data_IF_082199607593
#
_entry.id   IF_082199607593
#
_cell.length_a   1.000
_cell.length_b   1.000
_cell.length_c   1.000
_cell.angle_alpha   90.00
_cell.angle_beta   90.00
_cell.angle_gamma   90.00
#
_symmetry.space_group_name_H-M   'P 1'
#
loop_
_entity.id
_entity.type
_entity.pdbx_description
1 polymer ?
#
# COMPACT_ATOMS: atom_id res chain seq x y z
N UNK A 1 62.77 5.57 -26.67
CA UNK A 1 62.51 6.05 -28.27
C UNK A 1 61.29 6.48 -28.31
N UNK A 2 60.98 7.72 -28.41
CA UNK A 2 60.21 8.92 -28.92
C UNK A 2 59.94 8.68 -29.95
N UNK A 3 58.74 8.36 -29.97
CA UNK A 3 57.81 9.13 -31.39
C UNK A 3 56.07 9.84 -30.87
N UNK A 4 55.99 10.80 -31.41
CA UNK A 4 55.05 11.82 -31.42
C UNK A 4 54.91 11.40 -32.88
N UNK A 5 53.12 11.29 -33.22
CA UNK A 5 52.77 11.64 -34.13
C UNK A 5 51.22 12.21 -34.19
N UNK A 6 50.74 13.37 -34.72
CA UNK A 6 49.55 14.55 -34.78
C UNK A 6 49.16 13.77 -35.52
N UNK A 7 47.87 14.01 -35.80
CA UNK A 7 46.84 14.05 -36.54
C UNK A 7 45.72 14.10 -36.93
N UNK A 8 45.00 15.43 -36.16
CA UNK A 8 44.32 16.64 -36.95
C UNK A 8 43.05 15.86 -37.79
N UNK A 9 42.06 15.90 -37.74
CA UNK A 9 40.51 15.74 -38.25
C UNK A 9 39.51 15.78 -37.72
N UNK A 10 38.98 17.43 -37.34
CA UNK A 10 37.98 17.90 -37.02
C UNK A 10 36.78 18.06 -38.47
N UNK A 11 36.05 16.89 -38.53
CA UNK A 11 35.10 17.30 -39.08
C UNK A 11 33.57 17.51 -38.43
N UNK A 12 33.41 18.87 -38.01
CA UNK A 12 31.93 19.38 -37.79
C UNK A 12 31.13 19.62 -38.64
N UNK A 13 30.32 18.30 -39.20
CA UNK A 13 28.94 18.26 -40.09
C UNK A 13 27.86 19.06 -39.48
N UNK A 14 27.63 19.60 -39.45
CA UNK A 14 26.33 20.53 -39.28
C UNK A 14 25.31 20.38 -39.93
N UNK A 15 24.47 18.86 -39.91
CA UNK A 15 23.49 18.48 -40.34
C UNK A 15 21.88 19.45 -39.66
N UNK A 16 22.21 20.65 -39.92
CA UNK A 16 20.70 20.76 -39.80
C UNK A 16 19.23 20.23 -40.72
N UNK A 17 18.92 18.92 -40.31
CA UNK A 17 17.83 18.62 -40.89
C UNK A 17 16.59 19.65 -39.84
N UNK A 18 16.14 20.87 -40.74
CA UNK A 18 15.42 21.47 -40.55
C UNK A 18 13.69 20.58 -41.00
N UNK A 19 13.56 19.57 -39.64
CA UNK A 19 12.31 18.60 -39.93
C UNK A 19 11.14 20.02 -39.56
N UNK A 20 10.78 20.36 -40.93
CA UNK A 20 8.87 20.73 -40.68
C UNK A 20 8.47 19.99 -39.71
N UNK A 21 8.49 20.08 -38.29
CA UNK A 21 7.06 19.70 -37.57
C UNK A 21 6.28 19.96 -37.34
N UNK A 22 5.39 20.35 -38.92
CA UNK A 22 3.73 19.99 -38.93
C UNK A 22 3.01 19.99 -37.19
N UNK A 23 2.84 21.59 -36.39
CA UNK A 23 1.90 21.10 -35.37
C UNK A 23 0.87 21.31 -35.69
N UNK A 24 0.17 20.04 -36.05
CA UNK A 24 -0.94 19.17 -36.04
C UNK A 24 -1.12 19.65 -34.39
N UNK A 25 -1.26 20.66 -34.35
CA UNK A 25 -2.70 21.44 -32.94
C UNK A 25 -3.54 19.78 -32.85
N UNK A 26 -3.18 18.81 -32.07
CA UNK A 26 -3.91 18.09 -31.60
C UNK A 26 -4.66 18.93 -30.88
N UNK A 27 -6.24 19.48 -30.77
CA UNK A 27 -7.50 20.32 -30.02
C UNK A 27 -7.03 18.87 -29.92
N UNK A 28 -6.17 18.62 -28.12
CA UNK A 28 -6.87 17.53 -27.23
C UNK A 28 -8.62 17.96 -26.99
N UNK A 29 -9.13 17.17 -27.56
CA UNK A 29 -10.92 17.60 -27.08
C UNK A 29 -11.27 17.46 -25.75
N UNK A 30 -10.82 18.20 -24.97
CA UNK A 30 -10.94 18.41 -23.25
C UNK A 30 -12.13 17.03 -22.85
N UNK A 31 -12.16 16.34 -22.11
CA UNK A 31 -13.30 15.21 -21.95
C UNK A 31 -14.40 16.39 -21.39
N UNK A 32 -15.73 16.05 -21.17
CA UNK A 32 -16.37 17.04 -20.78
C UNK A 32 -16.65 16.77 -19.28
N UNK A 33 -16.63 18.02 -18.35
CA UNK A 33 -16.48 17.79 -17.26
C UNK A 33 -17.47 16.98 -16.64
N UNK A 34 -17.21 16.07 -15.42
CA UNK A 34 -17.89 14.97 -14.84
C UNK A 34 -18.05 15.83 -13.09
N UNK A 35 -19.45 16.17 -12.88
CA UNK A 35 -19.66 16.86 -11.77
C UNK A 35 -20.36 16.28 -11.15
N UNK A 36 -21.15 15.09 -11.63
CA UNK A 36 -22.05 14.32 -11.41
C UNK A 36 -21.32 12.81 -10.40
N UNK A 37 -20.16 12.16 -10.55
CA UNK A 37 -19.88 11.01 -9.88
C UNK A 37 -19.28 11.31 -8.58
N UNK A 38 -19.68 10.60 -7.77
CA UNK A 38 -18.97 10.85 -6.24
C UNK A 38 -18.59 9.10 -5.42
N UNK A 39 -17.91 9.63 -4.53
CA UNK A 39 -17.47 8.59 -4.38
C UNK A 39 -17.43 7.81 -2.63
N UNK A 40 -18.70 8.26 -2.23
CA UNK A 40 -19.29 7.72 -1.24
C UNK A 40 -20.04 6.53 -1.32
N UNK A 41 -19.85 5.49 -1.81
CA UNK A 41 -20.84 4.85 -2.15
C UNK A 41 -20.21 3.69 -1.32
N UNK A 42 -20.97 2.67 -0.33
CA UNK A 42 -20.46 1.77 0.35
C UNK A 42 -20.05 0.44 -0.08
N UNK A 43 -19.07 -0.23 0.75
CA UNK A 43 -18.42 -1.12 0.22
C UNK A 43 -18.64 -2.29 0.99
N UNK A 44 -18.43 -3.49 0.53
CA UNK A 44 -18.78 -5.05 1.35
C UNK A 44 -18.06 -5.16 2.16
N UNK A 45 -16.82 -4.45 2.47
CA UNK A 45 -15.76 -5.34 3.48
C UNK A 45 -16.17 -3.85 4.44
N UNK A 46 -16.09 -4.54 5.90
CA UNK A 46 -15.71 -4.19 7.48
C UNK A 46 -14.93 -4.69 8.06
N UNK A 47 -13.81 -3.61 8.37
CA UNK A 47 -12.49 -3.77 8.79
C UNK A 47 -13.05 -4.17 10.49
N UNK A 48 -13.74 -3.57 11.15
CA UNK A 48 -13.96 -3.54 12.33
C UNK A 48 -14.77 -4.82 12.36
N UNK A 49 -15.75 -5.39 11.59
CA UNK A 49 -16.15 -7.19 11.57
C UNK A 49 -14.86 -8.03 11.48
N UNK A 50 -13.88 -7.51 10.48
CA UNK A 50 -12.57 -8.32 10.57
C UNK A 50 -11.82 -8.47 11.80
N UNK A 51 -11.96 -7.61 12.08
CA UNK A 51 -11.42 -7.50 13.74
C UNK A 51 -11.60 -8.67 14.64
N UNK A 52 -13.06 -8.91 14.85
CA UNK A 52 -13.49 -9.76 15.56
C UNK A 52 -13.18 -11.41 14.77
N UNK A 53 -12.98 -11.65 13.69
CA UNK A 53 -12.66 -12.80 13.36
C UNK A 53 -11.28 -13.27 13.96
N UNK A 54 -11.70 -15.00 14.33
CA UNK A 54 -10.40 -15.55 14.55
C UNK A 54 -8.98 -15.58 13.82
N UNK A 55 -7.93 -15.19 14.07
CA UNK A 55 -6.56 -15.13 13.77
C UNK A 55 -6.83 -16.50 12.69
N UNK A 56 -7.17 -17.55 12.86
CA UNK A 56 -7.47 -18.54 11.81
C UNK A 56 -8.10 -18.42 10.90
N UNK A 57 -9.20 -17.97 10.77
CA UNK A 57 -9.73 -17.22 9.68
C UNK A 57 -9.37 -15.93 8.91
N UNK A 58 -8.25 -15.01 9.70
CA UNK A 58 -8.08 -13.85 8.97
C UNK A 58 -6.91 -14.34 8.32
N UNK A 59 -6.20 -15.48 8.47
CA UNK A 59 -5.06 -16.07 7.85
C UNK A 59 -5.37 -16.43 6.60
N UNK A 60 -7.00 -17.05 6.32
CA UNK A 60 -7.22 -17.79 5.35
C UNK A 60 -7.20 -16.61 4.73
N UNK A 61 -8.21 -15.61 5.17
CA UNK A 61 -8.24 -14.44 4.10
C UNK A 61 -7.60 -13.84 3.37
N UNK A 62 -6.17 -13.47 4.11
CA UNK A 62 -4.46 -12.78 3.95
C UNK A 62 -4.26 -13.48 2.67
N UNK A 63 -4.10 -15.31 2.69
CA UNK A 63 -3.90 -16.11 1.57
C UNK A 63 -4.78 -15.55 0.29
N UNK A 64 -5.84 -15.74 0.45
CA UNK A 64 -6.94 -15.25 -0.44
C UNK A 64 -6.50 -14.03 -1.37
N UNK A 65 -6.55 -13.07 -0.36
CA UNK A 65 -6.17 -11.58 -1.04
C UNK A 65 -4.57 -11.67 -1.68
N UNK A 66 -3.76 -12.39 -0.97
CA UNK A 66 -2.47 -12.33 -1.45
C UNK A 66 -1.76 -13.04 -2.98
N UNK A 67 -3.51 -14.15 -3.04
CA UNK A 67 -3.62 -14.00 -4.47
C UNK A 67 -4.14 -13.34 -5.54
N UNK A 68 -5.27 -12.82 -4.72
CA UNK A 68 -5.73 -11.64 -6.00
C UNK A 68 -4.88 -10.49 -5.99
N UNK A 69 -4.24 -9.42 -5.53
CA UNK A 69 -3.08 -8.80 -5.15
C UNK A 69 -1.94 -9.08 -5.92
N UNK A 70 -1.53 -10.51 -5.97
CA UNK A 70 -0.06 -11.15 -6.48
C UNK A 70 -0.81 -11.22 -8.36
N UNK A 71 -2.10 -11.45 -8.90
CA UNK A 71 -2.60 -11.62 -10.20
C UNK A 71 -2.95 -10.24 -10.62
N UNK A 72 -3.30 -9.31 -9.62
CA UNK A 72 -3.80 -7.95 -10.05
C UNK A 72 -2.40 -7.17 -10.34
N UNK A 73 -1.60 -7.20 -9.71
CA UNK A 73 0.07 -6.75 -9.87
C UNK A 73 0.83 -7.39 -11.43
N UNK A 74 0.78 -8.85 -11.27
CA UNK A 74 1.34 -9.71 -12.23
C UNK A 74 0.71 -8.29 -13.61
N UNK A 75 -1.09 -9.14 -14.04
CA UNK A 75 -1.37 -7.80 -15.11
C UNK A 75 -0.97 -6.45 -15.08
N UNK A 76 -1.00 -5.78 -14.17
CA UNK A 76 -0.26 -4.09 -14.30
C UNK A 76 0.82 -4.09 -14.87
N UNK A 77 2.16 -5.25 -14.29
CA UNK A 77 3.30 -5.40 -15.03
C UNK A 77 3.49 -5.86 -16.55
N UNK A 78 2.30 -7.09 -16.66
CA UNK A 78 2.22 -7.57 -18.07
C UNK A 78 1.24 -6.50 -19.03
N UNK A 79 0.50 -5.44 -18.58
CA UNK A 79 -0.23 -4.09 -19.43
C UNK A 79 -0.21 -3.21 -19.10
N UNK A 80 1.58 -2.61 -19.14
CA UNK A 80 1.52 -0.90 -18.71
C UNK A 80 0.52 0.00 -19.62
N UNK A 81 0.45 -0.19 -20.74
CA UNK A 81 -0.51 0.43 -20.91
C UNK A 81 -2.18 0.90 -20.35
N UNK A 82 -2.37 -0.49 -19.53
CA UNK A 82 -3.86 -0.43 -19.36
C UNK A 82 -4.11 0.34 -18.01
N UNK A 83 -2.64 0.85 -17.27
CA UNK A 83 -2.41 1.66 -16.35
C UNK A 83 -2.35 3.18 -16.34
N UNK A 84 -3.84 3.39 -16.72
CA UNK A 84 -4.02 4.94 -17.14
C UNK A 84 -3.83 6.24 -16.84
N UNK A 85 -4.53 5.99 -15.46
CA UNK A 85 -4.85 6.89 -14.30
C UNK A 85 -3.58 7.39 -13.89
N UNK A 86 -3.00 6.50 -13.09
CA UNK A 86 -1.36 6.60 -12.42
C UNK A 86 -0.21 5.68 -12.90
N UNK A 87 0.17 5.56 -14.26
CA UNK A 87 0.85 4.55 -14.11
C UNK A 87 2.41 4.71 -13.52
N UNK A 88 2.53 6.11 -12.79
CA UNK A 88 4.21 6.03 -11.90
C UNK A 88 3.65 4.91 -10.48
N UNK A 89 2.45 4.96 -9.93
CA UNK A 89 1.95 4.19 -8.85
C UNK A 89 2.58 3.00 -9.05
N UNK A 90 3.32 2.38 -7.79
CA UNK A 90 3.86 1.25 -7.67
C UNK A 90 3.80 1.13 -6.31
N UNK A 91 2.28 0.54 -5.90
CA UNK A 91 1.27 -0.08 -4.81
C UNK A 91 2.74 -0.91 -4.11
N UNK A 92 2.93 -0.39 -2.71
CA UNK A 92 4.04 -1.40 -1.87
C UNK A 92 3.95 -2.63 -2.35
N UNK A 93 5.33 -3.64 -3.08
CA UNK A 93 5.09 -5.09 -3.17
C UNK A 93 4.96 -5.59 -2.00
N UNK A 94 4.98 -5.30 -0.93
CA UNK A 94 5.39 -6.27 0.77
C UNK A 94 3.75 -5.81 1.46
N UNK A 95 3.00 -6.96 2.06
CA UNK A 95 2.22 -6.43 2.82
C UNK A 95 2.91 -6.02 4.26
N UNK A 96 2.40 -5.13 5.20
CA UNK A 96 2.90 -4.64 6.27
C UNK A 96 2.84 -5.72 6.94
N UNK A 97 4.25 -5.56 7.77
CA UNK A 97 4.18 -6.92 8.70
C UNK A 97 5.37 -7.48 8.40
N UNK A 98 4.74 -8.71 7.57
CA UNK A 98 6.27 -9.68 7.29
C UNK A 98 5.72 -10.23 5.95
N UNK A 99 6.80 -9.93 4.74
CA UNK A 99 6.51 -10.14 3.18
C UNK A 99 6.32 -11.61 3.20
N UNK A 100 6.49 -12.51 3.84
CA UNK A 100 6.45 -14.30 3.36
C UNK A 100 6.33 -14.55 4.81
N UNK A 101 5.10 -14.49 5.72
CA UNK A 101 4.99 -14.93 6.76
C UNK A 101 3.81 -15.79 6.49
N UNK A 102 3.57 -17.54 7.25
CA UNK A 102 2.61 -18.00 7.31
C UNK A 102 2.16 -18.50 8.76
N UNK A 103 0.65 -18.57 8.25
CA UNK A 103 0.23 -19.27 9.50
C UNK A 103 0.58 -20.12 10.16
N UNK A 104 0.87 -20.19 11.87
CA UNK A 104 1.38 -21.47 12.33
C UNK A 104 -0.12 -21.89 13.23
N UNK A 105 -0.70 -22.53 13.41
CA UNK A 105 -1.61 -23.23 14.32
C UNK A 105 -1.17 -23.15 15.27
N UNK A 106 -0.23 -24.10 15.87
CA UNK A 106 1.04 -24.12 17.12
C UNK A 106 1.09 -23.08 17.39
N UNK A 107 1.94 -21.94 17.02
CA UNK A 107 1.75 -20.74 17.33
C UNK A 107 0.56 -19.73 17.97
N UNK A 108 -0.48 -20.04 16.60
CA UNK A 108 -1.57 -19.14 16.79
C UNK A 108 -1.66 -17.64 15.91
N UNK A 109 -0.07 -17.70 15.57
CA UNK A 109 -0.21 -16.33 14.75
C UNK A 109 0.59 -16.42 13.00
N UNK A 110 0.63 -16.01 12.22
CA UNK A 110 1.87 -15.46 11.42
C UNK A 110 3.33 -15.18 11.91
N UNK A 111 4.14 -16.89 11.51
CA UNK A 111 5.62 -16.38 11.73
C UNK A 111 6.27 -15.96 10.28
N UNK A 112 7.70 -15.33 10.05
CA UNK A 112 8.55 -15.23 8.99
C UNK A 112 9.00 -15.73 9.02
N UNK A 113 9.17 -17.21 7.78
CA UNK A 113 9.76 -18.30 7.30
C UNK A 113 11.44 -18.83 7.90
N UNK A 114 12.17 -17.85 8.64
CA UNK A 114 13.33 -18.34 9.41
C UNK A 114 12.97 -18.48 10.89
N UNK A 115 11.70 -18.04 11.51
CA UNK A 115 11.05 -18.39 12.91
C UNK A 115 10.63 -19.11 12.63
N UNK A 116 11.18 -20.65 13.93
CA UNK A 116 10.61 -21.59 14.39
C UNK A 116 9.57 -21.47 15.12
N UNK A 117 8.40 -22.41 15.37
CA UNK A 117 7.64 -22.21 16.17
C UNK A 117 8.40 -22.65 17.95
N UNK A 118 8.08 -22.17 18.75
CA UNK A 118 7.73 -21.99 20.35
C UNK A 118 9.83 -21.02 20.26
N UNK A 119 10.14 -20.74 18.96
CA UNK A 119 11.63 -19.83 18.97
C UNK A 119 11.43 -18.51 19.46
N UNK A 120 11.97 -17.95 20.52
CA UNK A 120 11.73 -16.72 20.61
C UNK A 120 12.96 -15.25 19.70
N UNK A 121 12.24 -14.60 19.98
CA UNK A 121 13.28 -13.39 18.89
C UNK A 121 12.60 -12.02 19.22
N UNK A 122 13.37 -11.30 19.67
CA UNK A 122 13.06 -9.94 20.35
C UNK A 122 12.72 -8.85 19.06
N UNK A 123 13.58 -9.04 18.32
CA UNK A 123 13.25 -8.05 16.74
C UNK A 123 11.99 -7.83 16.43
N UNK A 124 11.39 -9.71 16.54
CA UNK A 124 10.01 -9.98 15.72
C UNK A 124 9.03 -9.39 16.69
N UNK A 125 8.92 -10.20 18.08
CA UNK A 125 8.47 -9.59 19.01
C UNK A 125 8.21 -7.96 19.47
N UNK A 126 9.36 -7.17 18.93
CA UNK A 126 8.85 -5.84 19.43
C UNK A 126 8.40 -5.48 18.25
N UNK A 127 8.47 -5.76 16.65
CA UNK A 127 7.92 -5.17 15.55
C UNK A 127 6.24 -5.95 15.54
N UNK A 128 5.99 -7.05 16.22
CA UNK A 128 4.57 -7.36 16.25
C UNK A 128 3.95 -6.42 17.41
N UNK A 129 4.75 -6.07 18.32
CA UNK A 129 3.61 -4.87 19.79
C UNK A 129 3.96 -3.35 18.89
N UNK A 130 5.33 -3.07 17.79
CA UNK A 130 4.63 -1.83 17.60
C UNK A 130 3.81 -1.96 16.17
N UNK A 131 3.06 -2.92 15.72
CA UNK A 131 1.70 -3.49 14.91
C UNK A 131 0.70 -3.21 15.62
N UNK A 132 0.61 -3.39 17.07
CA UNK A 132 -0.63 -3.23 17.32
C UNK A 132 -0.68 -5.48 18.11
N UNK A 133 -0.06 -5.89 18.12
CA UNK A 133 -0.15 -7.88 18.30
C UNK A 133 0.73 -7.81 19.51
N UNK A 134 0.27 -7.50 20.83
CA UNK A 134 1.05 -7.18 22.03
C UNK A 134 0.96 -8.31 22.41
N UNK A 135 -0.46 -9.49 22.05
CA UNK A 135 -0.28 -10.76 22.73
C UNK A 135 1.19 -12.11 21.67
N UNK A 136 1.26 -11.71 20.49
CA UNK A 136 1.73 -12.67 19.67
C UNK A 136 3.16 -12.03 20.14
N UNK A 137 3.38 -10.82 20.64
CA UNK A 137 4.35 -10.44 20.63
C UNK A 137 5.14 -10.73 22.20
N UNK A 138 4.20 -10.85 22.80
CA UNK A 138 4.66 -11.38 24.94
C UNK A 138 5.31 -13.38 23.88
N UNK A 139 4.43 -13.72 23.43
CA UNK A 139 4.92 -15.23 22.87
C UNK A 139 6.21 -15.49 22.57
N UNK A 140 6.86 -14.33 21.95
CA UNK A 140 8.09 -14.25 21.04
C UNK A 140 8.96 -13.95 22.39
N UNK A 141 8.64 -13.16 23.02
CA UNK A 141 9.95 -12.32 24.21
C UNK A 141 10.38 -13.80 24.69
N UNK A 142 11.36 -13.29 25.22
CA UNK A 142 11.92 -14.31 26.25
C UNK A 142 11.36 -13.01 28.13
N UNK A 143 10.97 -14.63 28.36
CA UNK A 143 10.42 -14.11 30.07
C UNK A 143 11.35 -13.23 30.64
N UNK A 144 12.19 -13.33 30.61
CA UNK A 144 13.48 -13.23 31.94
C UNK A 144 13.80 -11.53 31.28
N UNK A 145 13.43 -11.12 29.96
CA UNK A 145 14.11 -10.06 29.05
C UNK A 145 12.98 -8.66 29.30
N UNK A 146 12.84 -8.64 30.70
CA UNK A 146 12.29 -7.35 31.31
C UNK A 146 12.12 -6.18 30.86
N UNK A 147 13.26 -5.45 29.74
CA UNK A 147 13.55 -4.75 29.49
C UNK A 147 12.70 -5.00 28.04
N UNK A 148 12.54 -5.92 27.00
CA UNK A 148 11.61 -5.66 25.65
C UNK A 148 10.93 -5.85 26.55
N UNK A 149 10.01 -6.85 27.81
CA UNK A 149 8.61 -6.88 27.99
C UNK A 149 8.37 -5.15 28.25
N UNK A 150 8.89 -4.52 28.73
CA UNK A 150 8.71 -2.86 29.22
C UNK A 150 8.49 -2.17 27.59
N UNK A 151 9.04 -2.32 26.99
CA UNK A 151 8.97 -1.87 25.16
C UNK A 151 8.11 -2.46 24.76
N UNK A 152 7.98 -4.00 24.44
CA UNK A 152 6.22 -4.23 24.29
C UNK A 152 4.68 -3.57 24.70
N UNK A 153 5.32 -3.73 26.21
CA UNK A 153 3.80 -3.04 26.94
C UNK A 153 3.60 -1.63 26.61
N UNK A 154 4.80 -0.97 26.16
CA UNK A 154 4.69 0.47 25.65
C UNK A 154 4.81 0.83 24.63
N UNK A 155 4.55 -0.19 23.44
CA UNK A 155 3.81 -0.59 22.43
C UNK A 155 2.15 -0.66 22.82
N UNK A 156 1.61 -0.95 23.44
CA UNK A 156 0.09 -2.47 23.47
C UNK A 156 -0.85 -0.72 23.67
N UNK A 157 -1.55 -0.64 22.66
CA UNK A 157 -3.04 -0.15 22.88
C UNK A 157 -3.71 -0.87 24.11
N UNK A 158 -5.19 0.05 24.49
CA UNK A 158 -6.30 -0.74 24.81
C UNK A 158 -7.05 -1.83 23.74
N UNK A 159 -6.65 -1.62 22.36
CA UNK A 159 -7.14 -2.73 21.57
C UNK A 159 -5.85 -3.47 20.89
N UNK A 160 -5.69 -4.33 20.65
CA UNK A 160 -5.15 -5.04 20.18
C UNK A 160 -5.72 -5.21 18.51
N UNK A 161 -4.67 -5.57 17.50
CA UNK A 161 -4.65 -5.79 16.19
C UNK A 161 -3.21 -6.68 15.68
N UNK A 162 -4.57 -7.76 15.54
CA UNK A 162 -3.84 -9.22 15.48
C UNK A 162 -2.92 -8.77 13.86
N UNK A 163 -1.69 -9.51 13.79
CA UNK A 163 -0.99 -9.47 12.76
C UNK A 163 -1.50 -9.94 11.31
N UNK A 164 -2.64 -10.58 11.43
CA UNK A 164 -3.45 -11.28 10.27
C UNK A 164 -4.13 -10.32 9.35
N UNK A 165 -4.53 -9.45 10.55
CA UNK A 165 -5.69 -8.13 10.51
C UNK A 165 -4.78 -7.28 9.68
N UNK A 166 -3.85 -6.73 10.22
CA UNK A 166 -2.99 -5.59 9.58
C UNK A 166 -2.91 -6.20 8.32
N UNK A 167 -2.21 -7.30 8.16
CA UNK A 167 -1.35 -8.07 6.68
C UNK A 167 -3.16 -7.83 5.96
N UNK A 168 -3.97 -8.53 6.20
CA UNK A 168 -5.32 -8.62 5.49
C UNK A 168 -5.67 -7.06 4.99
N UNK A 169 -5.88 -6.37 5.82
CA UNK A 169 -5.90 -4.63 5.80
C UNK A 169 -4.88 -4.33 4.92
N UNK A 170 -3.88 -4.13 4.68
CA UNK A 170 -2.69 -3.61 3.96
C UNK A 170 -3.04 -4.72 2.70
N UNK A 171 -3.72 -5.66 2.31
CA UNK A 171 -3.71 -6.37 1.08
C UNK A 171 -4.79 -6.06 0.23
N UNK A 172 -5.99 -5.44 1.07
CA UNK A 172 -6.96 -4.79 0.65
C UNK A 172 -6.55 -3.32 -0.22
N UNK A 173 -5.95 -2.34 0.71
CA UNK A 173 -5.24 -0.98 0.59
C UNK A 173 -4.74 -1.46 -0.93
N UNK A 174 -3.67 -2.14 -1.11
CA UNK A 174 -3.05 -2.37 -2.17
C UNK A 174 -3.84 -3.06 -3.45
N UNK A 175 -4.68 -3.34 -3.27
CA UNK A 175 -6.22 -4.12 -4.37
C UNK A 175 -6.54 -2.53 -4.65
N UNK A 176 -6.66 -1.97 -3.68
CA UNK A 176 -7.89 -0.74 -3.72
C UNK A 176 -6.93 0.56 -5.22
N UNK A 177 -5.65 0.26 -4.23
CA UNK A 177 -4.54 0.98 -5.31
C UNK A 177 -4.37 0.70 -6.47
N UNK A 178 -4.30 -0.62 -6.40
CA UNK A 178 -4.17 -1.34 -8.37
C UNK A 178 -5.20 -0.75 -8.74
N UNK A 179 -6.59 -0.90 -8.66
CA UNK A 179 -7.19 -0.71 -9.14
C UNK A 179 -7.44 0.91 -9.10
N UNK A 180 -7.49 1.94 -8.82
CA UNK A 180 -7.65 2.89 -8.91
C UNK A 180 -6.29 3.68 -9.45
N UNK A 181 -4.84 3.03 -9.70
CA UNK A 181 -3.98 3.26 -10.70
C UNK A 181 -4.47 3.17 -12.35
N UNK A 182 -5.39 1.80 -12.43
CA UNK A 182 -6.04 1.33 -14.07
C UNK A 182 -6.62 2.51 -14.05
N UNK A 183 -7.95 3.60 -13.43
CA UNK A 183 -8.49 4.24 -13.27
C UNK A 183 -9.67 3.94 -13.07
N UNK A 184 -9.97 2.83 -12.40
CA UNK A 184 -11.07 1.58 -12.11
C UNK A 184 -11.90 2.81 -11.01
N UNK A 185 -13.58 3.37 -11.29
CA UNK A 185 -13.68 4.16 -10.33
C UNK A 185 -14.21 3.66 -8.92
N UNK A 186 -14.32 2.18 -8.52
CA UNK A 186 -14.43 0.84 -8.12
C UNK A 186 -13.40 1.09 -6.97
N UNK A 187 -11.93 1.08 -7.64
CA UNK A 187 -10.39 1.28 -6.06
C UNK A 187 -10.42 2.31 -5.86
N UNK A 188 -11.16 3.71 -6.79
CA UNK A 188 -10.71 4.87 -5.38
C UNK A 188 -12.25 5.08 -4.36
N UNK A 189 -13.18 4.00 -4.28
CA UNK A 189 -14.88 4.42 -3.82
C UNK A 189 -14.27 3.22 -2.53
N UNK A 190 -12.99 2.46 -3.00
CA UNK A 190 -13.04 0.96 -2.02
C UNK A 190 -11.88 2.03 -1.33
N UNK A 191 -10.71 2.80 -1.67
CA UNK A 191 -9.71 2.98 -0.84
C UNK A 191 -10.55 4.18 0.09
N UNK A 192 -11.29 5.17 -0.60
CA UNK A 192 -11.64 6.50 0.79
C UNK A 192 -12.54 5.43 1.55
N UNK A 193 -13.17 4.76 1.49
CA UNK A 193 -14.17 3.86 1.97
C UNK A 193 -13.17 2.94 3.34
N UNK A 194 -11.96 2.59 2.81
CA UNK A 194 -11.14 1.56 3.63
C UNK A 194 -10.29 2.92 4.41
N UNK A 195 -9.93 3.79 3.92
CA UNK A 195 -9.19 4.83 4.81
C UNK A 195 -10.08 5.25 5.93
N UNK A 196 -11.28 5.84 5.56
CA UNK A 196 -12.49 6.45 6.67
C UNK A 196 -12.61 5.50 7.70
N UNK A 197 -13.21 3.90 7.70
CA UNK A 197 -12.71 2.99 8.58
C UNK A 197 -11.53 3.06 9.11
N UNK A 198 -10.31 2.31 8.37
CA UNK A 198 -9.24 3.08 9.46
C UNK A 198 -8.69 3.82 10.42
N UNK A 199 -9.26 4.81 9.70
CA UNK A 199 -8.80 6.18 10.77
C UNK A 199 -10.12 6.16 12.15
N UNK A 200 -11.01 5.78 11.31
CA UNK A 200 -11.98 5.52 12.63
C UNK A 200 -11.30 4.66 13.48
N UNK A 201 -11.22 3.15 13.45
CA UNK A 201 -10.91 2.05 13.74
C UNK A 201 -9.41 2.37 14.61
N UNK A 202 -8.43 3.40 14.26
CA UNK A 202 -7.20 3.98 14.61
C UNK A 202 -7.33 5.12 15.66
N UNK A 203 -8.21 5.92 15.70
CA UNK A 203 -8.27 6.46 16.48
C UNK A 203 -9.19 7.44 17.65
N UNK A 204 -10.50 6.42 17.14
CA UNK A 204 -11.65 5.90 17.87
C UNK A 204 -11.66 5.17 19.11
N UNK A 205 -10.33 4.11 19.03
CA UNK A 205 -9.85 3.55 20.05
C UNK A 205 -9.60 4.18 21.68
N UNK A 206 -10.44 4.04 22.31
CA UNK A 206 -10.43 3.94 23.68
C UNK A 206 -9.38 5.53 23.86
N UNK A 207 -8.81 5.12 25.49
CA UNK A 207 -7.77 6.33 26.15
C UNK A 207 -6.60 6.48 25.16
N UNK A 208 -6.26 5.40 24.49
CA UNK A 208 -5.18 4.83 24.63
C UNK A 208 -4.81 4.74 22.60
N UNK A 209 -4.49 6.15 21.35
CA UNK A 209 -4.74 5.63 20.60
C UNK A 209 -3.90 4.31 20.18
N UNK A 210 -4.14 4.15 18.68
CA UNK A 210 -3.45 2.63 18.01
C UNK A 210 -1.95 3.06 18.02
N UNK A 211 -0.75 1.70 17.91
CA UNK A 211 0.48 2.47 17.75
C UNK A 211 0.60 3.46 16.74
N UNK A 212 1.84 4.32 16.67
CA UNK A 212 1.98 4.70 15.67
C UNK A 212 2.02 4.55 14.79
N UNK A 213 3.47 3.27 14.40
CA UNK A 213 3.87 2.69 13.32
C UNK A 213 2.91 1.73 12.78
N UNK A 214 1.97 1.46 13.39
CA UNK A 214 0.37 0.67 12.82
C UNK A 214 -0.03 1.78 12.19
N UNK A 215 -0.36 2.90 12.66
CA UNK A 215 -0.91 4.06 11.85
C UNK A 215 -0.20 5.08 10.86
N UNK A 216 1.05 4.68 10.80
CA UNK A 216 2.03 4.89 9.73
C UNK A 216 1.53 4.10 8.42
N UNK A 217 1.94 2.65 8.89
CA UNK A 217 2.02 1.64 7.89
C UNK A 217 0.73 1.99 7.01
N UNK A 218 -0.34 1.61 7.79
CA UNK A 218 -2.14 1.12 6.98
C UNK A 218 -2.57 2.74 6.28
N UNK A 219 -2.00 3.91 6.85
CA UNK A 219 -3.18 5.24 6.40
C UNK A 219 -1.99 5.90 5.64
N UNK A 220 -0.52 5.97 5.42
CA UNK A 220 0.01 6.66 4.71
C UNK A 220 0.33 6.29 2.93
N UNK A 221 -0.04 4.89 2.69
CA UNK A 221 0.13 4.69 1.37
C UNK A 221 -1.13 5.33 0.49
N UNK A 222 -2.31 4.82 0.85
CA UNK A 222 -3.95 5.01 0.58
C UNK A 222 -3.83 6.46 0.23
N UNK A 223 -3.40 7.53 1.58
CA UNK A 223 -3.67 8.77 1.17
C UNK A 223 -2.43 9.81 0.34
N UNK A 224 -1.58 8.78 0.03
CA UNK A 224 -0.61 9.05 -1.27
C UNK A 224 -1.14 8.93 -2.47
N UNK A 225 -1.50 7.94 -2.94
CA UNK A 225 -2.49 7.35 -3.74
C UNK A 225 -3.52 8.05 -3.89
N UNK A 226 -4.39 8.44 -3.19
CA UNK A 226 -5.63 9.51 -3.12
C UNK A 226 -5.27 10.38 -3.82
N UNK A 227 -4.03 11.31 -3.56
CA UNK A 227 -3.98 12.49 -3.53
C UNK A 227 -3.27 12.46 -4.85
N UNK A 228 -2.65 11.72 -5.50
CA UNK A 228 -2.05 10.79 -6.76
C UNK A 228 -3.27 11.54 -8.09
N UNK A 229 -4.11 10.47 -7.50
CA UNK A 229 -5.47 10.11 -8.31
C UNK A 229 -6.21 11.54 -8.03
N UNK A 230 -6.90 12.52 -7.18
CA UNK A 230 -7.09 13.81 -7.57
C UNK A 230 -6.44 14.87 -8.41
N UNK A 231 -5.55 14.70 -8.13
CA UNK A 231 -3.92 15.66 -9.22
C UNK A 231 -4.51 14.82 -10.53
N UNK A 232 -4.27 13.99 -11.02
CA UNK A 232 -4.53 13.43 -12.30
C UNK A 232 -5.86 13.08 -12.79
N UNK A 233 -7.30 12.82 -11.69
CA UNK A 233 -8.28 13.54 -12.24
C UNK A 233 -8.72 15.20 -12.54
N UNK A 234 -7.91 15.87 -12.43
CA UNK A 234 -7.99 17.35 -12.91
C UNK A 234 -7.27 17.68 -13.98
N UNK A 235 -6.73 16.69 -14.41
CA UNK A 235 -6.05 17.22 -16.07
C UNK A 235 -7.30 17.15 -17.14
N UNK A 236 -6.64 18.15 -18.05
CA UNK A 236 -7.70 18.22 -19.42
C UNK A 236 -8.30 16.84 -19.71
N UNK A 237 -7.69 15.92 -20.08
CA UNK A 237 -7.72 14.39 -20.70
C UNK A 237 -8.58 13.80 -19.29
N UNK A 238 -9.07 14.27 -18.36
CA UNK A 238 -9.80 13.22 -17.65
C UNK A 238 -11.08 14.12 -17.19
N UNK A 239 -10.92 15.28 -16.88
CA UNK A 239 -11.38 16.22 -16.49
C UNK A 239 -12.86 15.40 -15.42
N UNK A 240 -12.45 15.03 -14.33
CA UNK A 240 -13.12 14.29 -13.22
C UNK A 240 -13.08 15.37 -12.10
N UNK A 241 -13.99 16.43 -12.18
CA UNK A 241 -13.82 17.93 -10.82
C UNK A 241 -14.53 17.27 -9.48
N UNK A 242 -16.09 16.51 -9.77
CA UNK A 242 -16.71 15.96 -8.90
C UNK A 242 -15.54 15.10 -8.38
N UNK A 243 -14.77 13.85 -8.45
CA UNK A 243 -14.28 13.15 -8.15
C UNK A 243 -12.85 13.47 -7.06
N UNK A 244 -12.25 14.40 -7.66
CA UNK A 244 -11.20 15.14 -7.19
C UNK A 244 -11.57 15.82 -5.72
N UNK A 245 -12.92 16.22 -5.89
CA UNK A 245 -13.28 16.94 -4.49
C UNK A 245 -14.06 15.94 -3.55
N UNK A 246 -13.82 14.81 -3.53
CA UNK A 246 -14.29 13.71 -2.56
C UNK A 246 -13.11 13.27 -2.25
N UNK A 247 -11.91 13.52 -2.01
CA UNK A 247 -11.06 13.09 -1.48
C UNK A 247 -10.16 14.27 -0.56
#
# INVERSE_FOLDING_TARGET
>A
MRTRWLEKGLFVLLLTLGGCRSQVAVTEEAAPEDTTTHLNDPIAISLADWLRLPRAELAQLVEEWTQTVSKQREWARSNVEAVRLLPQLRPPSRAVGFAAAKFSPTAGFSLPPYLKEGQKDAAVALHLACLGDGEAARQLADPADKELLAKITACSGERIFPIEWTRLVSLVLQNAELKLANGELDGAVELVQLHRQLRSLLTAAGKTPAPPTLQAALLSHGRQALMAAAAAWREPRWNKTALAADI
#
